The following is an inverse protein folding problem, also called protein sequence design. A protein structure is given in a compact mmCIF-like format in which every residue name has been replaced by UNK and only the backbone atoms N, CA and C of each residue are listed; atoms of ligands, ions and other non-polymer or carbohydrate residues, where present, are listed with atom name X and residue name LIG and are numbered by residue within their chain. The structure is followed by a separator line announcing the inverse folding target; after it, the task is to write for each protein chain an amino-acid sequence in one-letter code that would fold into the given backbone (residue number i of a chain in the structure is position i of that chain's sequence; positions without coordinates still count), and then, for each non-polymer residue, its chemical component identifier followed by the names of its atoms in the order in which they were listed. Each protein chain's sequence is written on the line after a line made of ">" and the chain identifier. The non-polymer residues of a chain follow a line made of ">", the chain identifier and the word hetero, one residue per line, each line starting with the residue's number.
data_IF_492642765776
#
_entry.id   IF_492642765776
#
_cell.length_a   1.000
_cell.length_b   1.000
_cell.length_c   1.000
_cell.angle_alpha   90.00
_cell.angle_beta   90.00
_cell.angle_gamma   90.00
#
_symmetry.space_group_name_H-M   'P 1'
#
loop_
_entity.id
_entity.type
_entity.pdbx_description
1 polymer ?
#
# COMPACT_ATOMS: atom_id res chain seq x y z
N UNK A 1 -7.74 -11.31 -5.04
CA UNK A 1 -7.35 -9.99 -6.09
C UNK A 1 -6.83 -8.70 -5.41
N UNK A 2 -7.13 -8.19 -4.32
CA UNK A 2 -6.48 -7.07 -4.18
C UNK A 2 -4.57 -7.64 -3.61
N UNK A 3 -4.68 -8.91 -3.17
CA UNK A 3 -3.21 -9.23 -3.09
C UNK A 3 -2.39 -9.32 -4.09
N UNK A 4 -3.42 -10.10 -5.28
CA UNK A 4 -3.18 -10.25 -6.41
C UNK A 4 -2.52 -9.01 -7.43
N UNK A 5 -3.44 -8.56 -6.99
CA UNK A 5 -2.93 -6.96 -7.83
C UNK A 5 -1.43 -6.16 -6.82
N UNK A 6 -1.48 -6.25 -6.27
CA UNK A 6 -0.32 -5.88 -5.27
C UNK A 6 0.81 -6.66 -5.49
N UNK A 7 0.58 -7.36 -5.41
CA UNK A 7 1.83 -9.00 -6.68
C UNK A 7 2.74 -8.09 -7.77
N UNK A 8 1.31 -8.69 -8.45
CA UNK A 8 1.23 -7.59 -10.00
C UNK A 8 1.95 -6.24 -9.83
N UNK A 9 1.71 -5.27 -9.90
CA UNK A 9 2.17 -3.93 -9.19
C UNK A 9 3.37 -3.96 -8.71
N UNK A 10 4.04 -4.63 -7.84
CA UNK A 10 5.51 -5.11 -7.40
C UNK A 10 6.29 -5.44 -8.11
N UNK A 11 5.70 -6.25 -8.80
CA UNK A 11 7.03 -7.28 -10.24
C UNK A 11 7.03 -6.49 -11.41
N UNK A 12 6.15 -5.31 -11.45
CA UNK A 12 6.07 -4.20 -12.78
C UNK A 12 6.87 -2.97 -12.36
N UNK A 13 6.44 -2.80 -10.91
CA UNK A 13 7.84 -1.13 -10.26
C UNK A 13 8.60 -1.67 -9.11
N UNK A 14 8.44 -2.69 -8.72
CA UNK A 14 9.56 -2.84 -7.77
C UNK A 14 8.75 -2.61 -6.56
N UNK A 15 9.33 -3.18 -5.32
CA UNK A 15 8.87 -3.00 -3.85
C UNK A 15 8.87 -1.35 -3.40
N UNK A 16 9.71 -1.34 -3.95
CA UNK A 16 9.85 0.63 -3.64
C UNK A 16 8.63 1.33 -3.83
N UNK A 17 7.92 1.43 -4.92
CA UNK A 17 7.12 1.79 -5.90
C UNK A 17 5.74 1.24 -5.45
N UNK A 18 5.03 0.85 -4.39
CA UNK A 18 3.74 0.32 -4.02
C UNK A 18 3.11 1.53 -3.08
N UNK A 19 1.90 1.72 -2.83
CA UNK A 19 1.40 2.04 -1.66
C UNK A 19 -0.17 1.50 -1.54
N UNK A 20 -0.54 1.92 -0.72
CA UNK A 20 -1.98 1.70 -0.28
C UNK A 20 -2.72 2.86 -0.52
N UNK A 21 -4.15 2.79 -1.25
CA UNK A 21 -5.33 3.80 -1.45
C UNK A 21 -6.53 2.96 -1.31
N UNK A 22 -7.43 3.06 -0.50
CA UNK A 22 -8.59 2.25 -0.16
C UNK A 22 -9.87 2.78 -0.99
N UNK A 23 -9.91 4.34 -0.54
CA UNK A 23 -11.06 4.94 -1.46
C UNK A 23 -12.41 5.01 -0.31
N UNK A 24 -12.66 4.19 1.06
CA UNK A 24 -13.08 3.53 1.59
C UNK A 24 -14.57 4.78 1.67
N UNK A 25 -14.80 5.75 1.41
CA UNK A 25 -15.61 6.65 1.27
C UNK A 25 -15.92 6.80 0.17
N UNK A 26 -15.26 6.59 -1.26
CA UNK A 26 -15.29 7.30 -2.32
C UNK A 26 -16.08 6.46 -2.75
N UNK A 27 -16.52 4.72 -2.78
CA UNK A 27 -17.09 4.14 -3.42
C UNK A 27 -18.36 2.77 -3.61
N UNK A 28 -18.66 3.51 -1.97
CA UNK A 28 -19.73 2.55 -1.64
C UNK A 28 -19.34 1.13 -1.41
N UNK A 29 -20.47 0.37 -1.54
CA UNK A 29 -20.52 -0.70 -1.77
C UNK A 29 -19.62 -1.74 -2.34
N UNK A 30 -19.17 -1.57 -3.14
CA UNK A 30 -18.39 -1.71 -4.71
C UNK A 30 -16.71 -2.21 -4.00
N UNK A 31 -16.30 -1.84 -2.67
CA UNK A 31 -15.01 -2.41 -2.09
C UNK A 31 -14.91 -3.95 -1.99
N UNK A 32 -13.96 -4.19 -1.78
CA UNK A 32 -13.60 -5.80 -2.02
C UNK A 32 -14.32 -6.80 -0.41
N UNK A 33 -14.36 -7.53 -0.66
CA UNK A 33 -15.04 -8.54 0.69
C UNK A 33 -13.89 -8.74 1.71
N UNK A 34 -13.89 -8.51 2.76
CA UNK A 34 -12.92 -8.00 4.25
C UNK A 34 -12.37 -7.09 3.80
N UNK A 35 -12.24 -6.18 3.05
CA UNK A 35 -12.14 -4.90 2.76
C UNK A 35 -12.98 -3.68 2.42
N UNK A 36 -14.15 -4.02 3.49
CA UNK A 36 -15.26 -2.46 3.72
C UNK A 36 -14.87 -1.59 4.66
N UNK A 37 -13.88 -1.49 5.40
CA UNK A 37 -13.48 -0.28 5.99
C UNK A 37 -11.77 -0.53 6.71
N UNK A 38 -11.67 0.67 7.06
CA UNK A 38 -10.38 0.72 7.61
C UNK A 38 -9.95 -0.12 8.96
N UNK A 39 -10.83 -0.96 9.55
CA UNK A 39 -10.52 -2.07 10.39
C UNK A 39 -9.75 -3.39 9.83
N UNK A 40 -10.46 -3.34 8.86
CA UNK A 40 -10.15 -4.34 7.49
C UNK A 40 -8.90 -5.08 7.23
N UNK A 41 -8.04 -3.91 7.49
CA UNK A 41 -6.23 -3.69 7.06
C UNK A 41 -5.23 -4.60 8.26
N UNK A 42 -5.89 -5.06 9.01
CA UNK A 42 -4.88 -6.65 9.62
C UNK A 42 -5.04 -7.11 8.84
N UNK A 43 -6.13 -7.70 8.04
CA UNK A 43 -6.35 -8.84 7.28
C UNK A 43 -5.70 -9.16 6.02
N UNK A 44 -5.33 -7.17 5.65
CA UNK A 44 -4.26 -7.45 4.46
C UNK A 44 -2.83 -7.69 4.39
N UNK A 45 -2.74 -6.98 6.01
CA UNK A 45 -1.21 -7.25 6.24
C UNK A 45 -1.06 -8.74 6.74
N UNK A 46 -2.09 -9.44 7.13
CA UNK A 46 -1.85 -10.87 7.44
C UNK A 46 -1.84 -12.11 6.20
N UNK A 47 -2.13 -11.30 4.77
CA UNK A 47 -2.56 -11.48 3.92
C UNK A 47 -0.92 -11.40 3.11
N UNK A 48 -0.71 -10.26 3.09
CA UNK A 48 0.79 -10.39 2.82
C UNK A 48 2.01 -10.90 3.62
N UNK A 49 1.80 -11.04 5.07
CA UNK A 49 2.76 -12.51 5.55
C UNK A 49 2.79 -13.12 5.36
N UNK A 50 1.09 -14.00 4.60
CA UNK A 50 1.29 -15.17 4.12
C UNK A 50 1.77 -15.66 2.86
N UNK A 51 1.97 -14.16 1.84
CA UNK A 51 2.51 -14.32 0.26
C UNK A 51 4.27 -14.65 0.58
N UNK A 52 4.53 -14.17 1.89
CA UNK A 52 6.59 -13.73 2.03
C UNK A 52 6.79 -12.60 2.10
N UNK A 53 6.20 -11.63 1.85
CA UNK A 53 6.40 -9.99 2.62
C UNK A 53 7.44 -10.38 3.43
N UNK A 54 8.72 -9.52 3.46
CA UNK A 54 9.41 -9.17 4.41
C UNK A 54 8.40 -8.30 5.06
N UNK A 55 8.82 -8.52 6.75
CA UNK A 55 7.85 -7.12 7.34
C UNK A 55 8.77 -5.70 7.30
N UNK A 56 10.02 -4.91 6.41
CA UNK A 56 10.40 -4.35 5.87
C UNK A 56 9.58 -3.63 4.67
N UNK A 57 9.01 -4.87 3.93
CA UNK A 57 8.84 -5.11 2.53
C UNK A 57 7.39 -4.34 2.69
N UNK A 58 6.21 -5.13 3.75
CA UNK A 58 4.98 -4.87 4.38
C UNK A 58 5.10 -3.00 4.78
N UNK A 59 5.96 -2.57 5.66
CA UNK A 59 6.34 -1.79 6.26
C UNK A 59 6.49 -0.21 5.25
N UNK A 60 7.45 -0.46 4.12
CA UNK A 60 7.33 0.08 2.64
C UNK A 60 5.79 0.41 2.07
N UNK A 61 4.85 -0.99 1.81
CA UNK A 61 3.64 -0.49 0.98
C UNK A 61 3.05 -0.07 1.69
N UNK A 62 3.11 0.06 3.30
CA UNK A 62 2.06 0.89 4.34
C UNK A 62 1.85 2.23 4.42
N UNK A 63 3.12 2.44 4.29
CA UNK A 63 3.70 3.90 4.10
C UNK A 63 5.01 4.63 4.06
N UNK A 64 5.94 3.77 4.04
CA UNK A 64 7.30 4.09 4.09
C UNK A 64 8.08 4.54 2.49
N UNK A 65 7.32 4.37 1.63
CA UNK A 65 7.34 4.38 -0.15
C UNK A 65 6.42 5.85 -0.05
N UNK A 66 5.67 6.05 0.20
CA UNK A 66 4.59 7.32 0.37
C UNK A 66 5.62 8.32 0.84
N UNK A 67 6.08 7.84 2.29
CA UNK A 67 6.47 9.32 3.22
C UNK A 67 8.53 9.28 2.19
N UNK A 68 8.62 8.48 1.80
CA UNK A 68 10.00 8.95 0.77
C UNK A 68 9.64 9.69 -0.01
N UNK A 69 8.47 9.66 -1.08
CA UNK A 69 8.17 10.87 -1.68
C UNK A 69 7.67 12.08 -1.34
N UNK A 70 6.96 12.08 -0.39
CA UNK A 70 6.43 12.91 0.20
C UNK A 70 7.51 14.28 0.47
N UNK A 71 8.73 13.32 1.28
CA UNK A 71 10.01 14.23 1.73
C UNK A 71 10.58 14.50 0.91
N UNK A 72 10.96 13.76 -0.28
CA UNK A 72 11.27 14.21 -2.01
C UNK A 72 10.96 15.49 -2.34
N UNK A 73 9.56 15.39 -2.28
CA UNK A 73 8.90 16.60 -2.86
C UNK A 73 8.60 17.52 -2.09
N UNK A 74 8.54 17.70 -0.93
CA UNK A 74 9.22 18.98 0.01
C UNK A 74 10.76 19.40 -0.05
N UNK A 75 11.67 18.36 0.25
CA UNK A 75 13.10 18.89 -0.17
C UNK A 75 13.19 19.33 -1.88
N UNK A 76 12.53 18.95 -2.81
CA UNK A 76 12.37 20.00 -4.05
C UNK A 76 12.01 21.19 -4.17
N UNK A 77 10.58 21.08 -3.03
CA UNK A 77 9.84 22.64 -3.02
C UNK A 77 10.87 23.77 -2.22
N UNK A 78 11.74 23.11 -0.98
CA UNK A 78 12.55 23.50 -0.54
C UNK A 78 14.03 23.82 -1.10
N UNK A 79 14.01 23.76 -2.28
CA UNK A 79 15.21 24.29 -2.98
C UNK A 79 16.59 23.21 -2.99
N UNK A 80 16.42 22.57 -1.83
CA UNK A 80 17.92 21.95 -1.75
C UNK A 80 17.63 20.78 -1.87
#
# INVERSE_FOLDING_TARGET
>A
DVLDHIDHVVAIAGIDHVGIGSDFDGVGDSLPEGLKDVSDYPGLVAGLLNRGYSLPDIEKICGANVMRVWRDVENRAAGS
#
